data_IF_589405197765
#
_entry.id   IF_589405197765
#
_cell.length_a   1.000
_cell.length_b   1.000
_cell.length_c   1.000
_cell.angle_alpha   90.00
_cell.angle_beta   90.00
_cell.angle_gamma   90.00
#
_symmetry.space_group_name_H-M   'P 1'
#
loop_
_entity.id
_entity.type
_entity.pdbx_description
1 polymer ?
#
# COMPACT_ATOMS: atom_id res chain seq x y z
N UNK A 1 6.81 49.21 -3.01
CA UNK A 1 5.75 49.31 -2.63
C UNK A 1 5.20 50.28 -3.89
N UNK A 2 4.07 49.40 -4.85
CA UNK A 2 2.93 49.76 -4.49
C UNK A 2 1.63 48.22 -3.97
N UNK A 3 0.96 48.73 -2.89
CA UNK A 3 0.27 47.66 -2.62
C UNK A 3 -0.50 46.42 -3.34
N UNK A 4 -0.83 45.74 -2.64
CA UNK A 4 -1.50 44.53 -3.51
C UNK A 4 -2.85 44.26 -2.73
N UNK A 5 -3.94 44.57 -3.16
CA UNK A 5 -5.26 44.83 -3.02
C UNK A 5 -5.62 43.40 -3.06
N UNK A 6 -5.98 42.68 -1.28
CA UNK A 6 -6.49 41.03 -0.82
C UNK A 6 -7.76 41.22 -1.20
N UNK A 7 -8.11 40.37 -2.36
CA UNK A 7 -9.34 39.88 -2.87
C UNK A 7 -9.72 39.04 -2.18
N UNK A 8 -10.89 38.66 -2.01
CA UNK A 8 -11.70 37.32 -1.13
C UNK A 8 -12.04 36.08 -1.62
N UNK A 9 -11.33 36.02 -1.64
CA UNK A 9 -10.46 34.17 -2.78
C UNK A 9 -11.38 33.09 -1.55
N UNK A 10 -12.34 32.81 -2.06
CA UNK A 10 -13.07 31.51 -1.67
C UNK A 10 -12.32 30.37 -1.27
N UNK A 11 -12.73 29.31 -0.26
CA UNK A 11 -11.97 28.38 0.31
C UNK A 11 -12.09 27.28 -0.62
N UNK A 12 -10.36 27.29 -1.55
CA UNK A 12 -10.15 26.19 -1.93
C UNK A 12 -10.18 25.01 -1.05
N UNK A 13 -10.24 24.09 -1.11
CA UNK A 13 -9.99 22.53 -0.49
C UNK A 13 -8.55 22.00 -0.79
N UNK A 14 -7.75 22.57 0.64
CA UNK A 14 -6.48 22.09 -0.10
C UNK A 14 -5.92 20.96 -0.13
N UNK A 15 -5.60 20.09 -1.11
CA UNK A 15 -5.58 19.10 -1.68
C UNK A 15 -4.03 19.02 -1.83
N UNK A 16 -3.67 18.08 -0.35
CA UNK A 16 -2.75 17.63 0.46
C UNK A 16 -1.61 17.20 -0.57
N UNK A 17 -0.98 17.55 -1.40
CA UNK A 17 0.10 16.92 -2.11
C UNK A 17 0.61 15.82 -1.16
N UNK A 18 0.59 14.47 -1.45
CA UNK A 18 1.11 13.62 -0.94
C UNK A 18 0.18 12.33 -0.99
N UNK A 19 -1.07 12.25 -1.65
CA UNK A 19 -1.68 10.85 -2.13
C UNK A 19 -3.27 11.19 -3.12
N UNK A 20 -3.11 10.74 -3.90
CA UNK A 20 -4.32 11.33 -5.21
C UNK A 20 -4.78 9.74 -4.54
N UNK A 21 -6.28 10.18 -4.35
CA UNK A 21 -7.25 9.30 -3.60
C UNK A 21 -7.67 8.41 -5.05
N UNK A 22 -7.49 6.74 -5.21
CA UNK A 22 -8.30 6.84 -6.26
C UNK A 22 -9.94 6.95 -6.61
N UNK A 23 -9.61 7.69 -7.82
CA UNK A 23 -11.58 8.60 -8.00
C UNK A 23 -12.03 7.43 -8.69
N UNK A 24 -12.89 6.80 -7.30
CA UNK A 24 -13.94 5.76 -7.90
C UNK A 24 -15.23 6.43 -8.65
N UNK A 25 -15.52 7.77 -8.67
CA UNK A 25 -16.62 8.27 -9.28
C UNK A 25 -16.39 8.46 -10.72
N UNK A 26 -15.02 9.35 -11.18
CA UNK A 26 -14.41 9.43 -12.30
C UNK A 26 -14.07 8.31 -13.42
N UNK A 27 -14.22 6.89 -12.53
CA UNK A 27 -13.42 5.54 -13.23
C UNK A 27 -14.28 5.04 -14.37
N UNK A 28 -14.03 5.07 -15.43
CA UNK A 28 -15.00 4.75 -16.98
C UNK A 28 -15.69 3.59 -16.62
N UNK A 29 -16.69 4.04 -17.45
CA UNK A 29 -17.26 2.79 -17.82
C UNK A 29 -17.09 2.00 -18.82
N UNK A 30 -16.98 0.51 -18.89
CA UNK A 30 -16.51 0.00 -19.61
C UNK A 30 -17.28 -0.16 -20.91
N UNK A 31 -17.08 -0.62 -22.27
CA UNK A 31 -18.44 -0.65 -23.33
C UNK A 31 -18.99 -1.78 -22.91
N UNK A 32 -20.27 -2.03 -23.54
CA UNK A 32 -21.17 -2.98 -23.25
C UNK A 32 -20.62 -4.12 -23.60
N UNK A 33 -19.93 -4.21 -24.56
CA UNK A 33 -19.35 -5.61 -25.03
C UNK A 33 -17.81 -6.13 -24.44
N UNK A 34 -17.25 -5.39 -23.48
CA UNK A 34 -16.67 -5.79 -22.44
C UNK A 34 -16.81 -6.32 -20.99
N UNK A 35 -16.41 -7.18 -20.48
CA UNK A 35 -16.55 -7.72 -18.81
C UNK A 35 -15.21 -7.82 -18.13
N UNK A 36 -15.39 -7.56 -17.13
CA UNK A 36 -14.04 -7.70 -16.14
C UNK A 36 -13.53 -8.63 -16.34
N UNK A 37 -12.58 -9.51 -16.40
CA UNK A 37 -12.09 -10.95 -16.22
C UNK A 37 -11.27 -11.02 -14.96
N UNK A 38 -10.30 -10.12 -14.77
CA UNK A 38 -9.34 -10.26 -14.09
C UNK A 38 -8.37 -8.72 -13.73
N UNK A 39 -8.18 -8.66 -12.53
CA UNK A 39 -7.29 -7.42 -11.95
C UNK A 39 -5.63 -7.68 -10.83
N UNK A 40 -5.28 -7.13 -11.66
CA UNK A 40 -3.80 -7.36 -10.71
C UNK A 40 -3.23 -6.02 -10.11
N UNK A 41 -3.02 -5.53 -9.04
CA UNK A 41 -2.80 -4.57 -8.39
C UNK A 41 -1.26 -4.84 -7.62
N UNK A 42 -0.43 -3.61 -8.82
CA UNK A 42 0.95 -4.06 -7.82
C UNK A 42 1.22 -2.36 -7.01
N UNK A 43 1.63 -2.68 -5.68
CA UNK A 43 1.58 -1.58 -5.19
C UNK A 43 3.08 -1.43 -4.15
N UNK A 44 3.63 -0.70 -3.89
CA UNK A 44 4.68 -0.45 -3.18
C UNK A 44 4.39 -0.19 -2.21
N UNK A 45 5.40 -0.57 -0.63
CA UNK A 45 4.61 -0.13 0.77
C UNK A 45 4.53 0.97 0.57
N UNK A 46 4.30 1.49 1.78
CA UNK A 46 3.55 2.64 2.57
C UNK A 46 4.32 3.49 3.13
N UNK A 47 4.73 5.00 3.81
CA UNK A 47 5.30 5.59 4.44
C UNK A 47 5.68 4.47 5.27
N UNK A 48 7.53 5.35 5.67
CA UNK A 48 8.58 4.45 6.76
C UNK A 48 9.30 5.90 6.61
N UNK A 49 10.36 5.41 7.98
CA UNK A 49 11.48 6.09 7.84
C UNK A 49 12.69 5.59 6.81
N UNK A 50 13.80 6.21 6.73
CA UNK A 50 15.14 6.36 6.26
C UNK A 50 15.39 4.76 6.24
N UNK A 51 15.97 3.84 5.32
CA UNK A 51 16.37 2.68 5.60
C UNK A 51 17.99 3.19 6.45
N UNK A 52 18.54 4.14 6.55
CA UNK A 52 19.73 4.00 7.26
C UNK A 52 19.88 5.89 7.44
N UNK A 53 21.08 6.29 8.42
CA UNK A 53 21.05 7.78 8.91
C UNK A 53 21.66 8.34 7.32
N UNK A 54 21.12 9.34 7.21
CA UNK A 54 21.00 10.18 5.58
C UNK A 54 20.67 11.63 5.96
N UNK A 55 21.55 12.65 4.99
CA UNK A 55 20.61 13.65 5.29
C UNK A 55 20.54 14.58 6.59
N UNK A 56 20.94 14.23 7.38
CA UNK A 56 21.58 14.51 8.87
C UNK A 56 21.38 16.23 9.31
N UNK A 57 22.48 16.55 8.40
CA UNK A 57 23.01 18.45 7.96
C UNK A 57 22.17 18.93 7.73
N UNK A 58 22.83 20.27 7.41
CA UNK A 58 22.00 21.60 6.78
C UNK A 58 22.18 21.08 4.85
N UNK A 59 21.26 21.27 4.43
CA UNK A 59 20.45 21.80 4.69
C UNK A 59 18.87 20.88 5.19
N UNK A 60 19.24 20.05 4.90
CA UNK A 60 17.75 18.68 5.31
C UNK A 60 17.66 18.64 6.54
N UNK A 61 18.54 18.70 7.61
CA UNK A 61 18.22 18.30 8.88
C UNK A 61 17.53 16.95 9.04
N UNK A 62 17.41 15.57 8.69
CA UNK A 62 16.32 15.02 8.54
C UNK A 62 17.08 14.25 10.07
N UNK A 63 16.16 13.64 11.34
CA UNK A 63 16.85 13.21 11.94
C UNK A 63 17.13 11.65 11.66
N UNK A 64 18.08 11.71 12.90
CA UNK A 64 18.95 10.27 12.92
C UNK A 64 18.42 9.13 13.38
N UNK A 65 17.39 9.46 14.42
CA UNK A 65 16.29 8.81 15.22
C UNK A 65 15.15 8.76 15.42
N UNK A 66 13.96 8.08 14.67
CA UNK A 66 12.80 7.86 14.72
C UNK A 66 12.06 7.46 15.90
N UNK A 67 11.68 7.73 16.76
CA UNK A 67 11.04 6.75 17.62
C UNK A 67 9.45 6.43 17.92
N UNK A 68 9.46 5.74 16.63
CA UNK A 68 8.78 5.32 16.17
C UNK A 68 7.78 3.91 17.04
N UNK A 69 8.40 3.00 18.04
CA UNK A 69 7.90 2.27 18.76
C UNK A 69 6.56 1.77 19.32
N UNK A 70 6.24 2.66 19.55
CA UNK A 70 4.84 2.88 19.83
C UNK A 70 3.63 2.74 19.07
N UNK A 71 3.68 3.83 18.05
CA UNK A 71 3.08 3.88 16.55
C UNK A 71 3.25 2.82 15.90
N UNK A 72 4.15 1.86 15.59
CA UNK A 72 4.79 0.92 15.31
C UNK A 72 4.05 -0.40 15.97
N UNK A 73 4.45 -0.62 17.36
CA UNK A 73 3.23 -1.23 17.88
C UNK A 73 1.75 -1.19 17.77
N UNK A 74 1.37 -0.13 17.47
CA UNK A 74 -0.34 0.27 17.35
C UNK A 74 -0.78 -0.26 15.96
N UNK A 75 0.20 0.34 14.76
CA UNK A 75 -0.01 0.11 13.44
C UNK A 75 -0.25 -1.93 13.52
N UNK A 76 0.62 -2.27 14.06
CA UNK A 76 1.05 -3.49 14.12
C UNK A 76 -0.29 -4.34 14.46
N UNK A 77 -0.59 -4.06 15.99
CA UNK A 77 -2.18 -4.54 16.86
C UNK A 77 -3.08 -4.25 15.79
N UNK A 78 -3.29 -3.19 15.01
CA UNK A 78 -4.61 -2.90 13.99
C UNK A 78 -4.63 -3.94 12.73
N UNK A 79 -3.70 -4.36 11.87
CA UNK A 79 -3.24 -5.05 10.91
C UNK A 79 -2.96 -6.58 11.25
N UNK A 80 -2.69 -7.17 12.37
CA UNK A 80 -1.79 -8.02 12.87
C UNK A 80 -3.46 -9.55 13.55
N UNK A 81 -4.63 -8.50 13.37
CA UNK A 81 -6.23 -9.05 13.39
C UNK A 81 -6.24 -10.77 12.34
N UNK A 82 -5.61 -10.82 11.61
CA UNK A 82 -5.73 -12.07 11.20
C UNK A 82 -4.42 -13.15 11.44
N UNK A 83 -4.08 -13.06 12.35
CA UNK A 83 -2.24 -13.91 12.51
C UNK A 83 -2.56 -13.80 13.66
N UNK A 84 -3.89 -14.86 14.39
CA UNK A 84 -4.32 -14.79 15.80
C UNK A 84 -3.93 -14.11 17.20
N UNK A 85 -4.89 -13.61 17.70
CA UNK A 85 -4.94 -13.19 19.36
C UNK A 85 -6.08 -11.86 19.22
N UNK A 86 -6.99 -12.67 19.67
CA UNK A 86 -8.27 -11.44 20.28
C UNK A 86 -8.53 -10.53 19.56
N UNK A 87 -10.25 -10.82 19.56
CA UNK A 87 -11.34 -9.46 18.90
C UNK A 87 -10.66 -8.48 19.79
N UNK A 88 -10.24 -7.33 19.04
CA UNK A 88 -10.34 -5.72 19.93
C UNK A 88 -10.98 -5.24 18.55
N UNK A 89 -12.16 -4.74 19.05
CA UNK A 89 -12.77 -3.89 18.38
C UNK A 89 -11.97 -2.57 18.09
N UNK A 90 -11.78 -3.18 16.85
CA UNK A 90 -10.75 -1.69 15.86
C UNK A 90 -12.00 -0.97 15.51
N UNK A 91 -11.99 -0.22 15.52
CA UNK A 91 -12.76 1.70 15.03
C UNK A 91 -12.90 1.60 13.50
N UNK A 92 -13.79 1.57 12.97
CA UNK A 92 -14.16 1.74 11.26
C UNK A 92 -13.28 2.38 10.50
N UNK A 93 -11.95 2.31 10.21
CA UNK A 93 -11.33 3.24 8.83
C UNK A 93 -11.95 2.96 8.00
N UNK A 94 -12.68 3.80 7.53
CA UNK A 94 -13.87 3.77 6.32
C UNK A 94 -13.15 3.05 5.11
N UNK A 95 -13.86 2.69 4.77
CA UNK A 95 -14.25 1.62 3.19
C UNK A 95 -12.91 2.26 2.20
N UNK A 96 -11.92 1.25 1.70
CA UNK A 96 -11.13 1.86 1.20
C UNK A 96 -11.70 2.26 -0.45
N UNK A 97 -11.07 3.00 -1.05
CA UNK A 97 -11.48 3.08 -2.66
C UNK A 97 -11.54 2.08 -3.60
N UNK A 98 -10.32 0.65 -3.07
CA UNK A 98 -10.49 -0.71 -3.92
C UNK A 98 -11.76 -1.02 -3.35
N UNK A 99 -12.32 -1.04 -2.04
CA UNK A 99 -13.46 -1.44 -2.26
C UNK A 99 -14.47 -1.13 -2.79
N UNK A 100 -14.50 0.49 -2.97
CA UNK A 100 -15.94 1.11 -3.58
C UNK A 100 -15.52 0.76 -4.79
N UNK A 101 -14.79 0.54 -5.38
CA UNK A 101 -14.51 0.14 -6.72
C UNK A 101 -15.23 -1.06 -7.00
N UNK A 102 -14.27 -2.29 -6.75
CA UNK A 102 -14.27 -3.61 -7.31
C UNK A 102 -15.82 -3.96 -7.02
N UNK A 103 -16.25 -4.11 -5.54
CA UNK A 103 -17.05 -4.74 -4.90
C UNK A 103 -18.36 -3.45 -4.76
N UNK A 104 -18.09 -2.46 -4.82
CA UNK A 104 -19.72 -1.62 -4.48
C UNK A 104 -19.99 -1.15 -6.28
N UNK A 105 -19.25 -0.54 -6.79
CA UNK A 105 -19.29 0.11 -8.15
C UNK A 105 -19.64 -0.93 -9.60
N UNK A 106 -18.10 -1.92 -9.50
CA UNK A 106 -17.67 -2.56 -10.82
C UNK A 106 -18.44 -4.04 -10.38
N UNK A 107 -18.79 -4.44 -9.18
CA UNK A 107 -19.70 -5.97 -8.62
C UNK A 107 -18.36 -7.11 -8.94
N UNK A 108 -16.78 -6.89 -9.32
CA UNK A 108 -16.44 -7.68 -9.84
C UNK A 108 -15.40 -8.88 -8.43
N UNK A 109 -15.79 -8.22 -7.04
CA UNK A 109 -15.22 -8.91 -6.14
C UNK A 109 -16.00 -9.15 -5.46
N UNK A 110 -16.17 -10.18 -4.33
CA UNK A 110 -17.69 -10.50 -3.79
C UNK A 110 -17.83 -9.17 -2.71
N UNK A 111 -18.97 -9.22 -2.09
CA UNK A 111 -18.75 -8.46 -0.59
C UNK A 111 -18.31 -9.39 0.81
N UNK A 112 -18.37 -10.37 0.48
CA UNK A 112 -17.86 -10.94 1.74
C UNK A 112 -16.69 -12.22 1.25
N UNK A 113 -15.13 -12.43 1.17
CA UNK A 113 -14.42 -12.89 1.11
C UNK A 113 -14.51 -14.34 2.11
N UNK A 114 -14.75 -15.51 1.04
CA UNK A 114 -14.89 -16.78 1.36
C UNK A 114 -13.56 -17.82 1.47
N UNK A 115 -13.46 -17.83 0.19
CA UNK A 115 -12.24 -18.69 -0.34
C UNK A 115 -10.28 -17.99 -0.69
N UNK A 116 -9.10 -18.52 -0.70
CA UNK A 116 -8.30 -17.69 -0.86
C UNK A 116 -8.33 -18.31 -2.62
N UNK A 117 -8.88 -18.88 -3.25
CA UNK A 117 -9.29 -18.76 -4.77
C UNK A 117 -9.57 -17.27 -5.27
N UNK A 118 -10.24 -16.92 -4.33
CA UNK A 118 -11.02 -15.28 -5.07
C UNK A 118 -10.05 -14.46 -5.26
N UNK A 119 -8.96 -14.46 -4.05
CA UNK A 119 -8.19 -13.63 -4.23
C UNK A 119 -6.56 -14.37 -4.01
N UNK A 120 -5.61 -13.92 -4.92
CA UNK A 120 -4.61 -13.95 -4.88
C UNK A 120 -3.45 -12.86 -4.31
N UNK A 121 -2.65 -13.30 -3.13
CA UNK A 121 -2.00 -11.81 -1.95
C UNK A 121 -0.55 -12.54 -2.19
N UNK A 122 0.12 -11.68 -2.80
CA UNK A 122 1.74 -11.86 -2.69
C UNK A 122 2.08 -11.07 -1.96
N UNK A 123 3.31 -11.01 -1.27
CA UNK A 123 4.33 -9.84 -0.73
C UNK A 123 6.24 -10.10 -1.09
N UNK A 124 6.72 -9.25 -1.15
CA UNK A 124 8.01 -9.96 -0.61
C UNK A 124 8.29 -10.01 0.51
N UNK A 125 9.51 -11.08 0.91
CA UNK A 125 9.73 -11.04 2.27
C UNK A 125 10.53 -9.97 3.09
N UNK A 126 10.15 -9.18 3.10
CA UNK A 126 10.37 -7.87 3.71
C UNK A 126 9.04 -7.13 4.87
N UNK A 127 9.38 -6.70 6.42
CA UNK A 127 8.15 -6.55 7.08
C UNK A 127 6.93 -5.66 6.40
N UNK A 128 7.93 -4.32 5.99
CA UNK A 128 7.25 -3.63 5.59
C UNK A 128 6.14 -3.52 4.66
N UNK A 129 6.49 -4.50 3.60
CA UNK A 129 5.83 -4.61 2.36
C UNK A 129 4.33 -5.70 2.71
N UNK A 130 5.06 -7.01 3.23
CA UNK A 130 3.81 -7.60 4.34
C UNK A 130 2.77 -6.64 4.83
N UNK A 131 3.09 -6.34 5.82
CA UNK A 131 2.30 -4.79 6.57
C UNK A 131 1.90 -4.11 5.61
N UNK A 132 2.10 -3.44 4.94
CA UNK A 132 1.43 -2.37 3.60
C UNK A 132 0.30 -3.58 3.09
N UNK A 133 0.55 -4.97 2.53
CA UNK A 133 -0.46 -5.26 2.13
C UNK A 133 -2.08 -6.13 2.99
N UNK A 134 -1.31 -6.11 4.47
CA UNK A 134 -2.44 -6.85 5.51
C UNK A 134 -3.37 -5.36 5.68
N UNK A 135 -2.90 -4.03 5.35
CA UNK A 135 -3.38 -3.05 5.64
C UNK A 135 -4.52 -2.56 4.27
N UNK A 136 -3.77 -3.47 3.17
CA UNK A 136 -4.93 -2.93 2.00
C UNK A 136 -5.94 -4.22 2.07
N UNK A 137 -5.55 -5.21 2.44
CA UNK A 137 -6.69 -6.49 3.00
C UNK A 137 -7.48 -5.73 3.53
N UNK A 138 -7.14 -5.13 4.86
CA UNK A 138 -8.25 -4.75 5.96
C UNK A 138 -8.87 -3.73 5.10
N UNK A 139 -8.66 -3.10 4.31
CA UNK A 139 -9.32 -1.94 3.84
C UNK A 139 -10.24 -2.44 2.37
N UNK A 140 -9.52 -3.53 1.84
CA UNK A 140 -10.42 -4.37 1.05
C UNK A 140 -11.42 -5.16 1.64
N UNK A 141 -11.76 -5.90 2.80
CA UNK A 141 -12.71 -6.91 3.26
C UNK A 141 -12.02 -6.58 4.51
N UNK A 142 -12.69 -5.92 5.63
CA UNK A 142 -12.17 -5.25 6.75
C UNK A 142 -12.89 -6.89 7.81
N UNK A 143 -12.63 -6.94 9.14
CA UNK A 143 -13.29 -8.57 9.58
C UNK A 143 -14.54 -8.54 9.68
N UNK A 144 -15.50 -7.06 9.61
CA UNK A 144 -16.56 -7.94 9.47
C UNK A 144 -17.43 -8.59 7.89
N UNK A 145 -16.14 -8.12 6.86
CA UNK A 145 -16.81 -8.79 5.56
C UNK A 145 -15.93 -9.99 5.62
N UNK A 146 -15.52 -10.89 6.15
CA UNK A 146 -14.81 -11.90 5.99
C UNK A 146 -15.76 -13.17 6.38
N UNK A 147 -15.67 -14.33 5.94
CA UNK A 147 -16.20 -15.40 6.42
C UNK A 147 -15.35 -15.76 7.91
N UNK A 148 -16.30 -16.55 9.50
CA UNK A 148 -15.27 -16.72 10.31
C UNK A 148 -14.60 -17.06 10.45
N UNK A 149 -14.61 -18.34 9.45
CA UNK A 149 -13.17 -19.35 9.33
C UNK A 149 -11.98 -19.00 8.08
N UNK A 150 -12.68 -17.94 7.23
CA UNK A 150 -11.79 -17.39 6.44
C UNK A 150 -10.34 -16.62 7.00
N UNK A 151 -9.07 -17.25 6.38
CA UNK A 151 -7.94 -17.28 6.86
C UNK A 151 -6.75 -16.61 5.39
N UNK A 152 -6.78 -15.25 5.10
CA UNK A 152 -5.93 -15.07 4.00
C UNK A 152 -4.83 -15.73 4.00
N UNK A 153 -4.57 -16.08 3.11
CA UNK A 153 -3.19 -16.80 2.69
C UNK A 153 -2.29 -16.19 1.74
N UNK A 154 -1.42 -15.54 2.39
CA UNK A 154 -0.53 -14.40 2.49
C UNK A 154 0.75 -15.15 1.47
N UNK A 155 0.85 -15.38 0.08
CA UNK A 155 2.34 -16.30 -0.47
C UNK A 155 3.03 -15.54 -0.38
N UNK A 156 4.45 -15.77 0.14
CA UNK A 156 5.74 -15.35 0.33
C UNK A 156 7.08 -16.24 -0.44
N UNK A 157 8.04 -15.57 -1.33
CA UNK A 157 8.91 -16.71 -1.64
C UNK A 157 10.26 -16.26 -1.19
N UNK A 158 10.89 -17.09 -1.20
CA UNK A 158 12.41 -16.88 -1.06
C UNK A 158 12.90 -16.26 -1.36
N UNK A 159 13.84 -15.26 -0.61
CA UNK A 159 14.73 -14.45 -1.27
C UNK A 159 15.80 -14.59 -2.18
N UNK A 160 16.17 -15.74 -2.20
CA UNK A 160 17.12 -16.69 -3.66
C UNK A 160 16.08 -16.68 -4.91
N UNK A 161 14.63 -16.85 -4.81
CA UNK A 161 13.79 -17.14 -6.02
C UNK A 161 13.05 -15.82 -6.36
N UNK A 162 13.01 -15.06 -5.20
CA UNK A 162 12.22 -13.47 -5.76
C UNK A 162 12.27 -12.67 -6.94
N UNK A 163 11.22 -12.41 -7.44
CA UNK A 163 11.20 -12.43 -8.47
C UNK A 163 10.02 -10.92 -8.54
N UNK A 164 9.65 -10.38 -7.37
CA UNK A 164 8.93 -9.13 -7.45
C UNK A 164 9.77 -7.62 -7.61
N UNK A 165 10.90 -7.72 -7.11
CA UNK A 165 12.13 -6.66 -7.56
C UNK A 165 13.32 -7.63 -8.25
N UNK A 166 14.31 -6.37 -8.58
CA UNK A 166 15.24 -6.96 -9.31
C UNK A 166 16.28 -7.20 -8.59
N UNK A 167 16.26 -8.97 -8.65
CA UNK A 167 17.07 -9.53 -7.49
C UNK A 167 18.97 -9.97 -8.18
N UNK A 168 19.23 -9.33 -7.57
CA UNK A 168 21.03 -9.19 -8.00
C UNK A 168 21.86 -10.41 -7.51
N UNK A 169 20.99 -11.28 -6.61
CA UNK A 169 21.49 -12.57 -5.26
C UNK A 169 21.26 -13.66 -6.56
N UNK A 170 20.03 -13.56 -7.17
CA UNK A 170 19.53 -14.69 -8.04
C UNK A 170 20.02 -13.96 -10.01
N UNK A 171 20.19 -13.17 -10.14
CA UNK A 171 20.75 -12.46 -11.55
C UNK A 171 22.01 -12.05 -11.74
N UNK A 172 23.09 -12.71 -11.75
CA UNK A 172 24.59 -12.29 -11.59
C UNK A 172 24.87 -11.00 -13.03
N UNK A 173 24.00 -11.24 -14.29
CA UNK A 173 24.04 -10.46 -15.21
C UNK A 173 23.20 -9.27 -14.61
N UNK A 174 22.10 -9.22 -13.78
CA UNK A 174 21.41 -7.33 -13.13
C UNK A 174 22.47 -7.18 -12.39
N UNK A 175 23.06 -8.02 -11.74
CA UNK A 175 24.43 -7.38 -10.81
C UNK A 175 25.16 -6.14 -11.40
N UNK A 176 26.02 -6.98 -12.53
CA UNK A 176 26.49 -6.17 -13.66
C UNK A 176 26.14 -4.93 -13.83
N UNK A 177 24.60 -5.31 -14.75
CA UNK A 177 24.59 -4.07 -15.10
C UNK A 177 24.46 -2.79 -13.97
N UNK A 178 23.52 -2.95 -12.85
CA UNK A 178 23.44 -1.79 -11.97
C UNK A 178 24.55 -1.03 -11.40
N UNK A 179 25.82 -2.33 -11.79
CA UNK A 179 27.06 -1.52 -11.12
C UNK A 179 27.67 -0.73 -11.98
N UNK A 180 27.64 -1.32 -13.34
CA UNK A 180 28.14 -0.47 -14.50
C UNK A 180 27.31 0.42 -14.84
N UNK A 181 25.83 0.83 -14.40
CA UNK A 181 25.50 1.86 -14.01
C UNK A 181 25.51 2.74 -12.99
N UNK A 182 25.75 2.72 -11.86
CA UNK A 182 26.73 3.60 -11.28
C UNK A 182 27.78 4.22 -11.52
N UNK A 183 28.82 3.17 -11.64
CA UNK A 183 30.15 3.98 -12.13
C UNK A 183 29.79 4.92 -13.54
N UNK A 184 28.75 4.62 -14.07
CA UNK A 184 29.24 5.60 -15.77
C UNK A 184 27.90 6.82 -15.33
N UNK A 185 27.19 6.93 -14.20
CA UNK A 185 27.03 8.02 -13.72
C UNK A 185 27.25 9.40 -12.54
N UNK A 186 28.55 9.49 -13.44
CA UNK A 186 29.42 10.58 -13.51
C UNK A 186 29.60 11.61 -13.91
#
# INVERSE_FOLDING_TARGET
>A
MPDFVEGNGVAGNSVTKGHVPLDVDGYPVAPAELELQQVHIYVRHGERTPVGVRMAGPPANIPENWMFCNIARQFRAAVASWVNVYWVNSRTRGESGLRKLYVDRLKFLPDVVRSNDEIYLRSTNIPRTIESLQQIIHGLYPVSKSATDFMPHLRIRNGKDENLFGNTMACKRLEILQVGFAQGSV
#
